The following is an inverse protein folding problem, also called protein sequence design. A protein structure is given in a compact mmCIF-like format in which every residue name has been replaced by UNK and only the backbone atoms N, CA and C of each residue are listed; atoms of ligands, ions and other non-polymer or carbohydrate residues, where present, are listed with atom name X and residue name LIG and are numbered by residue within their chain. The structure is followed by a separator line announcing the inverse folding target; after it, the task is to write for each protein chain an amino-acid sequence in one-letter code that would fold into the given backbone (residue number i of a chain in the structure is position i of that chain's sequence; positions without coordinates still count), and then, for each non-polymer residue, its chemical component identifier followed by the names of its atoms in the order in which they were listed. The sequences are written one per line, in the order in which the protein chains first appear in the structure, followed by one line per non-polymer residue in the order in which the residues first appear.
data_IF_047458843496
#
_entry.id   IF_047458843496
#
_cell.length_a   1.000
_cell.length_b   1.000
_cell.length_c   1.000
_cell.angle_alpha   90.00
_cell.angle_beta   90.00
_cell.angle_gamma   90.00
#
_symmetry.space_group_name_H-M   'P 1'
#
loop_
_entity.id
_entity.type
_entity.pdbx_description
1 polymer ?
#
# COMPACT_ATOMS: atom_id res chain seq x y z
N UNK A 1 14.99 -18.43 -25.42
CA UNK A 1 14.20 -19.32 -24.58
C UNK A 1 14.61 -18.52 -22.68
N UNK A 2 15.64 -18.58 -22.02
CA UNK A 2 15.44 -18.29 -20.90
C UNK A 2 14.70 -16.86 -20.68
N UNK A 3 14.56 -15.88 -21.13
CA UNK A 3 14.53 -14.71 -21.13
C UNK A 3 12.57 -14.55 -21.02
N UNK A 4 12.14 -15.51 -22.13
CA UNK A 4 10.58 -15.45 -21.78
C UNK A 4 10.05 -16.60 -20.49
N UNK A 5 10.91 -17.29 -20.35
CA UNK A 5 10.74 -18.50 -19.15
C UNK A 5 10.76 -17.23 -17.27
N UNK A 6 11.62 -16.23 -17.68
CA UNK A 6 11.26 -15.21 -17.00
C UNK A 6 10.58 -14.53 -16.87
N UNK A 7 9.70 -13.77 -17.94
CA UNK A 7 8.79 -13.05 -17.91
C UNK A 7 7.54 -14.11 -17.70
N UNK A 8 7.50 -14.87 -17.99
CA UNK A 8 6.15 -15.40 -17.58
C UNK A 8 5.94 -16.06 -15.77
N UNK A 9 7.12 -16.26 -15.54
CA UNK A 9 7.44 -16.34 -13.83
C UNK A 9 6.95 -14.97 -13.17
N UNK A 10 7.55 -13.68 -13.68
CA UNK A 10 7.42 -12.73 -13.12
C UNK A 10 5.77 -12.28 -13.46
N UNK A 11 5.17 -12.51 -14.53
CA UNK A 11 3.63 -12.30 -14.63
C UNK A 11 3.24 -13.50 -13.48
N UNK A 12 3.35 -14.35 -13.88
CA UNK A 12 2.22 -15.44 -13.00
C UNK A 12 2.52 -14.85 -11.22
N UNK A 13 3.75 -14.22 -11.06
CA UNK A 13 3.93 -13.73 -9.70
C UNK A 13 3.07 -12.62 -8.98
N UNK A 14 3.07 -11.62 -10.35
CA UNK A 14 2.16 -10.48 -10.51
C UNK A 14 0.77 -10.73 -10.42
N UNK A 15 0.21 -12.17 -11.33
CA UNK A 15 -0.77 -12.27 -11.19
C UNK A 15 -1.68 -12.91 -9.80
N UNK A 16 -0.50 -13.61 -9.42
CA UNK A 16 -0.62 -14.13 -7.74
C UNK A 16 -0.86 -13.23 -6.77
N UNK A 17 0.23 -12.42 -6.51
CA UNK A 17 0.14 -10.95 -5.58
C UNK A 17 -1.40 -10.08 -5.43
N UNK A 18 -1.81 -9.68 -7.17
CA UNK A 18 -2.45 -8.73 -7.41
C UNK A 18 -4.03 -9.73 -6.76
N UNK A 19 -4.02 -11.02 -7.19
CA UNK A 19 -5.03 -11.84 -6.52
C UNK A 19 -5.68 -11.66 -5.51
N UNK A 20 -4.39 -12.25 -4.47
CA UNK A 20 -4.13 -12.57 -2.95
C UNK A 20 -4.34 -11.33 -2.21
N UNK A 21 -3.62 -10.08 -2.46
CA UNK A 21 -3.30 -9.50 -1.73
C UNK A 21 -3.70 -7.82 -2.33
N UNK A 22 -4.40 -7.73 -3.06
CA UNK A 22 -4.78 -6.67 -4.16
C UNK A 22 -6.01 -6.43 -4.27
N UNK A 23 -6.74 -7.72 -4.84
CA UNK A 23 -8.42 -7.56 -4.97
C UNK A 23 -9.00 -7.74 -3.76
N UNK A 24 -8.95 -8.45 -2.68
CA UNK A 24 -9.66 -8.66 -1.81
C UNK A 24 -10.07 -7.08 -1.12
N UNK A 25 -8.54 -6.24 -1.06
CA UNK A 25 -9.46 -5.18 -0.11
C UNK A 25 -9.81 -3.97 -1.43
N UNK A 26 -9.99 -4.38 -2.43
CA UNK A 26 -10.63 -3.33 -3.37
C UNK A 26 -11.95 -3.96 -3.65
N UNK A 27 -11.88 -4.71 -3.27
CA UNK A 27 -13.76 -5.43 -3.23
C UNK A 27 -14.25 -5.62 -2.35
N UNK A 28 -13.52 -5.32 -1.16
CA UNK A 28 -14.41 -5.72 0.47
C UNK A 28 -15.14 -4.75 0.26
N UNK A 29 -16.52 -4.53 0.62
CA UNK A 29 -17.65 -3.74 0.32
C UNK A 29 -18.60 -4.22 1.85
N UNK A 30 -17.61 -5.07 3.17
CA UNK A 30 -17.88 -4.66 4.61
C UNK A 30 -17.75 -3.52 5.12
N UNK A 31 -19.00 -3.58 5.89
CA UNK A 31 -18.74 -1.96 7.08
C UNK A 31 -17.59 -2.34 7.74
N UNK A 32 -16.47 -1.19 8.06
CA UNK A 32 -15.84 -0.93 8.93
C UNK A 32 -15.86 -1.13 10.55
N UNK A 33 -15.50 -2.33 11.31
CA UNK A 33 -15.78 -2.25 12.17
C UNK A 33 -14.47 -1.81 13.29
N UNK A 34 -14.99 -1.02 14.02
CA UNK A 34 -13.46 -0.15 15.31
C UNK A 34 -13.06 -1.59 15.97
N UNK A 35 -12.07 -2.37 16.22
CA UNK A 35 -11.73 -2.99 16.87
C UNK A 35 -11.71 -2.71 18.49
N UNK A 36 -11.71 -3.84 19.28
CA UNK A 36 -12.27 -3.53 20.69
C UNK A 36 -10.96 -2.70 21.45
N UNK A 37 -10.80 -2.05 21.79
CA UNK A 37 -9.69 -1.33 22.93
C UNK A 37 -8.81 -1.86 23.47
N UNK A 38 -7.40 -1.90 23.27
CA UNK A 38 -6.70 -2.67 24.54
C UNK A 38 -6.38 -1.97 25.67
N UNK A 39 -6.55 -3.10 26.69
CA UNK A 39 -7.22 -2.88 28.03
C UNK A 39 -5.75 -2.87 28.85
N UNK A 40 -4.90 -3.33 28.51
CA UNK A 40 -3.45 -3.99 29.36
C UNK A 40 -2.80 -3.37 28.50
N UNK A 41 -1.58 -3.04 28.66
CA UNK A 41 -0.23 -2.69 28.37
C UNK A 41 0.33 -4.09 27.53
N UNK A 42 0.46 -5.20 27.54
CA UNK A 42 0.78 -6.12 26.74
C UNK A 42 -0.25 -5.86 25.27
N UNK A 43 -1.20 -6.01 25.37
CA UNK A 43 -2.21 -5.84 24.47
C UNK A 43 -2.19 -4.57 23.39
N UNK A 44 -1.96 -3.46 24.03
CA UNK A 44 -1.55 -2.32 23.07
C UNK A 44 0.07 -2.27 22.70
N UNK A 45 0.85 -3.03 23.46
CA UNK A 45 2.41 -3.72 22.49
C UNK A 45 1.55 -4.49 21.16
N UNK A 46 1.01 -5.26 21.44
CA UNK A 46 0.77 -6.54 20.06
C UNK A 46 0.29 -6.01 19.31
N UNK A 47 -1.09 -4.83 19.83
CA UNK A 47 -1.71 -3.90 18.80
C UNK A 47 -0.97 -3.18 17.74
N UNK A 48 -0.03 -2.54 18.57
CA UNK A 48 1.00 -1.34 18.14
C UNK A 48 2.06 -2.20 16.93
N UNK A 49 2.30 -3.48 17.27
CA UNK A 49 3.46 -4.50 16.50
C UNK A 49 2.49 -4.53 15.36
N UNK A 50 0.84 -4.80 15.38
CA UNK A 50 0.26 -5.33 14.03
C UNK A 50 -0.25 -4.12 13.16
N UNK A 51 -0.28 -3.23 14.08
CA UNK A 51 -0.22 -1.45 12.80
C UNK A 51 1.07 -1.67 11.84
N UNK A 52 1.72 -2.01 12.62
CA UNK A 52 3.01 -1.49 12.02
C UNK A 52 3.48 -2.88 11.27
N UNK A 53 3.10 -3.88 11.01
CA UNK A 53 3.16 -4.78 10.60
C UNK A 53 2.60 -4.52 9.48
N UNK A 54 1.36 -4.40 9.16
CA UNK A 54 -0.14 -3.51 8.08
C UNK A 54 0.31 -2.70 7.42
N UNK A 55 1.29 -1.53 8.39
CA UNK A 55 1.21 0.08 7.32
C UNK A 55 2.70 -1.00 6.59
N UNK A 56 3.56 -1.62 6.89
CA UNK A 56 4.44 -2.01 6.48
C UNK A 56 4.43 -2.76 5.18
N UNK A 57 3.17 -3.87 5.18
CA UNK A 57 2.66 -4.76 4.24
C UNK A 57 2.02 -3.59 3.16
N UNK A 58 1.30 -2.89 3.05
CA UNK A 58 0.95 -1.34 2.05
C UNK A 58 2.25 -1.09 2.15
N UNK A 59 2.72 -0.48 2.77
CA UNK A 59 3.86 0.34 1.78
C UNK A 59 4.73 -0.68 0.80
N UNK A 60 5.47 -1.61 1.14
CA UNK A 60 5.91 -2.63 0.54
C UNK A 60 4.93 -2.94 -0.84
N UNK A 61 3.88 -2.83 -0.72
CA UNK A 61 3.21 -3.62 -1.94
C UNK A 61 2.54 -2.55 -2.87
N UNK A 62 2.15 -1.04 -2.36
CA UNK A 62 1.47 0.02 -3.31
C UNK A 62 2.58 0.74 -3.42
N UNK A 63 4.13 0.64 -2.46
CA UNK A 63 5.13 1.99 -3.16
C UNK A 63 6.32 1.48 -3.18
N UNK A 64 6.41 -0.18 -3.27
CA UNK A 64 7.41 -0.75 -4.00
C UNK A 64 6.90 -1.58 -5.44
N UNK A 65 6.62 -2.71 -4.87
CA UNK A 65 6.51 -3.95 -5.80
C UNK A 65 5.45 -3.75 -6.90
N UNK A 66 4.24 -2.58 -6.68
CA UNK A 66 3.15 -2.48 -7.65
C UNK A 66 3.80 -1.26 -9.09
N UNK A 67 4.29 -0.17 -8.56
CA UNK A 67 5.17 0.66 -9.51
C UNK A 67 6.32 0.19 -9.86
N UNK A 68 7.19 -0.92 -9.54
CA UNK A 68 8.50 -1.52 -9.97
C UNK A 68 7.95 -2.57 -11.38
N UNK A 69 6.83 -3.28 -10.38
CA UNK A 69 6.00 -4.48 -11.94
C UNK A 69 5.26 -4.04 -12.69
N UNK A 70 4.87 -3.47 -12.57
CA UNK A 70 4.17 -2.00 -13.27
C UNK A 70 4.81 -1.22 -14.79
N UNK A 71 6.32 -0.64 -14.02
CA UNK A 71 6.95 -0.12 -14.64
C UNK A 71 7.95 -1.38 -15.54
N UNK A 72 8.43 -2.33 -14.50
CA UNK A 72 8.67 -3.43 -15.90
C UNK A 72 8.14 -4.22 -16.88
N UNK A 73 6.81 -4.32 -16.76
CA UNK A 73 5.95 -4.72 -17.62
C UNK A 73 5.63 -3.60 -19.11
N UNK A 74 5.52 -2.36 -18.60
CA UNK A 74 5.38 -1.65 -19.71
C UNK A 74 6.79 -1.25 -20.78
N UNK A 75 7.77 -1.31 -19.80
CA UNK A 75 9.43 -0.97 -20.74
C UNK A 75 9.41 -2.34 -22.15
N UNK A 76 9.14 -3.95 -20.96
CA UNK A 76 8.99 -4.72 -22.15
C UNK A 76 8.23 -4.61 -23.21
N UNK A 77 6.73 -4.12 -23.17
CA UNK A 77 5.88 -4.10 -24.22
C UNK A 77 6.16 -2.52 -25.00
N UNK A 78 6.72 -1.85 -24.47
CA UNK A 78 7.16 -0.31 -25.23
C UNK A 78 8.27 0.26 -25.12
N UNK A 79 8.34 1.12 -26.17
CA UNK A 79 9.80 2.30 -25.68
C UNK A 79 8.96 3.18 -24.60
N UNK A 80 9.89 3.13 -24.06
CA UNK A 80 9.87 4.01 -22.56
C UNK A 80 9.44 5.90 -22.42
N UNK A 81 8.03 5.91 -22.46
CA UNK A 81 7.71 6.70 -22.61
C UNK A 81 7.25 7.07 -21.69
N UNK A 82 6.63 8.76 -21.32
CA UNK A 82 6.51 9.33 -20.32
C UNK A 82 4.88 9.28 -19.67
N UNK A 83 4.00 8.14 -20.78
CA UNK A 83 3.35 8.29 -20.50
C UNK A 83 2.88 6.70 -19.43
N UNK A 84 3.74 5.65 -20.25
CA UNK A 84 3.97 4.50 -19.64
C UNK A 84 4.38 4.52 -18.28
N UNK A 85 5.52 5.43 -17.65
CA UNK A 85 5.86 5.78 -16.54
C UNK A 85 4.98 6.71 -15.64
N UNK A 86 4.17 7.64 -16.00
CA UNK A 86 3.24 7.92 -15.20
C UNK A 86 2.01 6.90 -14.70
N UNK A 87 1.39 6.07 -15.87
CA UNK A 87 0.70 4.76 -15.39
C UNK A 87 1.20 4.25 -14.43
N UNK A 88 2.13 3.47 -14.27
CA UNK A 88 2.76 3.18 -13.23
C UNK A 88 2.84 3.16 -12.30
N UNK A 89 2.86 4.64 -11.45
CA UNK A 89 2.87 5.57 -10.54
C UNK A 89 1.34 6.06 -10.06
N UNK A 90 0.26 6.37 -10.94
CA UNK A 90 -1.23 6.49 -11.31
C UNK A 90 -1.79 5.12 -10.61
N UNK A 91 -1.85 3.83 -10.88
CA UNK A 91 -2.23 3.11 -10.72
C UNK A 91 -2.62 2.41 -9.29
N UNK A 92 -1.33 2.48 -8.36
CA UNK A 92 -0.87 2.38 -7.53
C UNK A 92 -1.37 2.72 -6.10
N UNK A 93 -1.58 3.82 -6.73
CA UNK A 93 -1.94 5.29 -5.89
C UNK A 93 -3.70 4.97 -5.70
N UNK A 94 -4.12 4.93 -7.21
CA UNK A 94 -5.72 4.61 -7.23
C UNK A 94 -6.11 3.54 -6.25
N UNK A 95 -5.40 2.34 -6.40
CA UNK A 95 -5.37 1.02 -5.80
C UNK A 95 -5.44 1.24 -4.36
N UNK A 96 -4.67 1.49 -4.40
CA UNK A 96 -4.78 1.97 -2.72
C UNK A 96 -6.13 3.04 -1.88
N UNK A 97 -6.37 3.69 -2.83
CA UNK A 97 -7.12 4.29 -2.32
C UNK A 97 -8.73 3.82 -2.26
N UNK A 98 -8.80 3.19 -3.18
CA UNK A 98 -9.75 1.48 -3.47
C UNK A 98 -9.94 0.97 -2.38
N UNK A 99 -8.82 0.49 -1.80
CA UNK A 99 -8.46 -0.59 -0.82
C UNK A 99 -9.52 0.01 0.62
N UNK A 100 -9.31 1.30 0.90
CA UNK A 100 -9.57 1.51 1.98
C UNK A 100 -11.41 2.35 1.80
N UNK A 101 -11.92 1.81 0.83
CA UNK A 101 -13.49 1.87 0.36
C UNK A 101 -14.57 1.55 1.57
N UNK A 102 -14.39 0.25 2.39
CA UNK A 102 -14.78 0.05 3.43
C UNK A 102 -14.84 1.36 4.34
N UNK A 103 -14.33 2.25 4.54
CA UNK A 103 -14.54 3.35 5.69
C UNK A 103 -14.76 4.46 4.93
N UNK A 104 -15.50 4.07 3.82
CA UNK A 104 -16.27 5.63 3.01
C UNK A 104 -15.97 6.32 2.35
N UNK A 105 -16.54 7.01 1.27
CA UNK A 105 -16.11 8.07 0.28
C UNK A 105 -14.71 8.99 0.67
N UNK A 106 -15.03 10.05 2.01
CA UNK A 106 -14.44 10.26 2.27
C UNK A 106 -12.22 10.03 2.55
N UNK A 107 -13.07 8.37 2.62
CA UNK A 107 -11.54 7.71 3.41
C UNK A 107 -10.86 7.53 2.07
N UNK A 108 -11.47 7.00 0.95
CA UNK A 108 -11.09 6.74 -0.25
C UNK A 108 -9.72 7.91 -0.53
N UNK A 109 -10.81 9.61 -1.14
CA UNK A 109 -9.93 10.62 -1.21
C UNK A 109 -9.03 10.77 -0.08
N UNK A 110 -8.96 10.78 1.10
CA UNK A 110 -7.69 10.83 2.04
C UNK A 110 -6.47 9.58 1.64
N UNK A 111 -7.34 8.50 1.10
CA UNK A 111 -6.18 7.39 0.97
C UNK A 111 -5.32 7.72 -0.56
N UNK A 112 -5.64 8.15 -1.24
CA UNK A 112 -5.54 8.84 -2.34
C UNK A 112 -4.57 10.10 -2.03
N UNK A 113 -5.10 10.92 -1.46
CA UNK A 113 -4.09 12.27 -1.11
C UNK A 113 -2.49 11.80 -0.27
N UNK A 114 -2.99 11.27 0.63
CA UNK A 114 -2.07 10.26 1.00
C UNK A 114 -0.84 9.63 0.41
N UNK A 115 -1.44 8.79 -0.26
CA UNK A 115 -1.13 7.98 -1.30
C UNK A 115 0.08 8.54 -2.13
N UNK A 116 -0.26 9.75 -2.64
CA UNK A 116 0.65 10.71 -3.28
C UNK A 116 1.88 10.93 -2.60
N UNK A 117 1.23 11.91 -1.34
CA UNK A 117 2.64 12.27 -0.66
C UNK A 117 3.23 11.14 -0.17
N UNK A 118 3.01 10.24 0.49
CA UNK A 118 4.04 9.20 0.79
C UNK A 118 4.97 8.73 -0.13
N UNK A 119 4.01 8.36 -1.71
CA UNK A 119 5.24 8.12 -3.03
C UNK A 119 6.30 9.38 -3.43
N UNK A 120 5.90 10.53 -2.81
CA UNK A 120 6.90 11.59 -3.10
C UNK A 120 8.00 11.58 -2.14
N UNK A 121 7.58 11.57 -1.06
CA UNK A 121 8.57 11.09 0.12
C UNK A 121 9.60 9.84 -0.42
N UNK A 122 8.94 8.67 -0.64
CA UNK A 122 9.12 7.33 -1.00
C UNK A 122 10.82 7.45 -2.32
N UNK A 123 9.99 8.30 -3.18
CA UNK A 123 10.85 8.55 -4.77
C UNK A 123 12.24 9.92 -4.04
N UNK A 124 11.81 10.51 -2.69
CA UNK A 124 12.89 11.61 -2.84
C UNK A 124 14.18 10.78 -1.89
N UNK A 125 13.96 9.60 -1.38
CA UNK A 125 14.71 8.97 -0.61
C UNK A 125 15.38 7.79 -2.04
N UNK A 126 16.86 8.24 -2.01
CA UNK A 126 18.00 7.53 -2.44
C UNK A 126 17.59 5.95 -2.44
N UNK A 127 17.88 5.28 -0.80
CA UNK A 127 17.65 3.77 -0.91
C UNK A 127 16.37 3.44 -0.41
N UNK A 128 15.93 2.25 -0.89
CA UNK A 128 14.82 1.65 -1.51
C UNK A 128 14.11 1.49 -0.15
N UNK A 129 15.03 0.71 0.89
CA UNK A 129 14.82 0.14 2.35
C UNK A 129 14.59 1.30 3.45
N UNK A 130 15.51 2.60 3.32
CA UNK A 130 15.37 3.39 3.96
C UNK A 130 14.00 4.67 3.79
N UNK A 131 13.69 4.21 2.35
CA UNK A 131 12.03 4.50 1.66
C UNK A 131 11.08 4.07 2.71
N UNK A 132 11.19 3.03 2.25
CA UNK A 132 10.24 1.76 3.01
C UNK A 132 10.29 2.08 4.46
N UNK A 133 10.68 2.29 5.11
CA UNK A 133 11.11 2.77 6.51
C UNK A 133 10.54 3.50 7.19
N UNK A 134 11.46 4.67 6.20
CA UNK A 134 10.65 5.83 6.44
C UNK A 134 9.23 6.40 6.68
N UNK A 135 8.45 5.90 5.29
CA UNK A 135 7.11 6.57 4.98
C UNK A 135 6.55 5.26 5.79
N UNK A 136 6.96 3.53 6.06
CA UNK A 136 6.73 3.07 6.86
C UNK A 136 6.25 2.88 8.23
N UNK A 137 6.85 4.20 9.00
CA UNK A 137 6.97 4.67 10.37
C UNK A 137 5.55 6.18 10.03
N UNK A 138 5.71 6.88 9.00
CA UNK A 138 4.92 7.76 9.01
C UNK A 138 3.46 7.22 9.33
N UNK A 139 3.38 6.23 8.50
CA UNK A 139 2.10 5.48 8.13
C UNK A 139 1.48 5.33 9.55
N UNK A 140 2.28 4.22 9.96
CA UNK A 140 2.19 3.16 11.31
C UNK A 140 1.70 4.52 12.44
N UNK A 141 2.78 5.84 12.73
CA UNK A 141 2.20 6.88 13.91
C UNK A 141 0.84 7.53 13.54
N UNK A 142 0.35 7.65 11.73
CA UNK A 142 -0.76 8.17 11.77
C UNK A 142 -1.92 7.34 12.40
N UNK A 143 -1.69 5.64 11.88
CA UNK A 143 -2.50 4.97 11.89
C UNK A 143 -2.73 4.48 13.64
N UNK A 144 -1.46 4.85 14.54
CA UNK A 144 -2.11 4.74 15.59
C UNK A 144 -2.22 6.23 16.39
N UNK A 145 -2.15 7.59 15.95
CA UNK A 145 -2.77 8.34 16.08
C UNK A 145 -4.61 8.53 15.66
N UNK A 146 -5.01 7.73 14.80
CA UNK A 146 -6.15 7.95 14.51
C UNK A 146 -7.50 7.08 15.46
N UNK A 147 -6.35 5.54 15.66
CA UNK A 147 -6.74 4.80 16.68
C UNK A 147 -7.24 5.37 17.82
N UNK A 148 -6.12 6.19 18.44
CA UNK A 148 -6.07 6.85 19.73
C UNK A 148 -7.38 7.99 19.85
N UNK A 149 -7.97 8.35 18.87
CA UNK A 149 -8.57 9.30 18.32
C UNK A 149 -9.94 8.28 18.54
N UNK A 150 -10.58 7.76 17.54
CA UNK A 150 -11.25 6.60 17.76
C UNK A 150 -11.65 6.07 18.77
N UNK A 151 -10.55 6.03 19.84
CA UNK A 151 -10.95 5.35 21.23
C UNK A 151 -11.19 6.25 22.47
N UNK A 152 -11.34 7.63 21.88
CA UNK A 152 -11.10 8.63 22.88
C UNK A 152 -12.51 8.68 22.50
N UNK A 153 -13.12 8.96 21.04
CA UNK A 153 -14.52 9.17 20.65
C UNK A 153 -15.86 8.17 21.45
N UNK A 154 -15.59 7.16 21.42
CA UNK A 154 -16.21 5.88 21.60
C UNK A 154 -15.93 5.28 23.02
#
# INVERSE_FOLDING_TARGET
MKKNNILKKEIFIFIAVTVIFILPPVFYTGEFTLPKKPQTSEKWILFGIWILILALYEEILYRWYLPSRLTLFFNIRQSSNITTKLTAEIIPVILFGIAHRHLGLLSILYAILAGIIFRLIFRKIKSHLTGITCVTLIHFIHNIAVYCLLFYKN
#
